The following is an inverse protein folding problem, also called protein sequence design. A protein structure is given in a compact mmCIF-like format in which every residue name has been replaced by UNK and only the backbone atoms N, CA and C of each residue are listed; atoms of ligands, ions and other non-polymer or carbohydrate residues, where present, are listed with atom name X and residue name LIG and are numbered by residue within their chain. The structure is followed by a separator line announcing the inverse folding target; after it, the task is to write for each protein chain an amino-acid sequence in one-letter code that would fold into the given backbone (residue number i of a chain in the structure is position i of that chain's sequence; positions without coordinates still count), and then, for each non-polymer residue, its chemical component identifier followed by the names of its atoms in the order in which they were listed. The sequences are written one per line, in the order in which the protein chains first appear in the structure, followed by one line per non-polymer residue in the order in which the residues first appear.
data_IF_024853179889
#
_entry.id   IF_024853179889
#
_cell.length_a   1.000
_cell.length_b   1.000
_cell.length_c   1.000
_cell.angle_alpha   90.00
_cell.angle_beta   90.00
_cell.angle_gamma   90.00
#
_symmetry.space_group_name_H-M   'P 1'
#
loop_
_entity.id
_entity.type
_entity.pdbx_description
1 polymer ?
#
# COMPACT_ATOMS: atom_id res chain seq x y z
N UNK A 1 -24.41 10.07 -10.53
CA UNK A 1 -22.38 9.08 -10.69
C UNK A 1 -22.21 8.34 -9.10
N UNK A 2 -21.15 7.35 -9.08
CA UNK A 2 -20.96 6.95 -8.33
C UNK A 2 -19.48 6.55 -7.79
N UNK A 3 -19.66 6.42 -6.33
CA UNK A 3 -18.42 6.66 -6.14
C UNK A 3 -17.36 5.21 -5.97
N UNK A 4 -16.59 4.16 -6.93
CA UNK A 4 -16.40 2.96 -6.92
C UNK A 4 -14.43 2.81 -6.08
N UNK A 5 -14.36 1.80 -5.82
CA UNK A 5 -12.38 1.45 -5.24
C UNK A 5 -11.95 0.66 -5.71
N UNK A 6 -10.73 0.57 -6.21
CA UNK A 6 -9.67 0.21 -6.94
C UNK A 6 -8.72 -0.20 -6.08
N UNK A 7 -8.17 -1.49 -6.05
CA UNK A 7 -6.76 -1.57 -5.32
C UNK A 7 -5.52 -2.43 -5.98
N UNK A 8 -4.72 -1.78 -6.28
CA UNK A 8 -3.50 -2.13 -6.47
C UNK A 8 -2.65 -2.65 -5.99
N UNK A 9 -2.51 -4.02 -5.66
CA UNK A 9 -1.19 -4.72 -5.14
C UNK A 9 -0.30 -4.18 -5.62
N UNK A 10 1.03 -3.58 -5.45
CA UNK A 10 2.26 -3.37 -6.33
C UNK A 10 3.15 -5.32 -5.94
N UNK A 11 3.40 -5.39 -6.80
CA UNK A 11 4.72 -6.55 -6.43
C UNK A 11 5.64 -6.42 -5.23
N UNK A 12 5.26 -6.81 -4.33
CA UNK A 12 5.86 -6.68 -3.06
C UNK A 12 7.12 -5.64 -3.25
N UNK A 13 7.22 -4.31 -3.33
CA UNK A 13 7.84 -3.03 -2.85
C UNK A 13 8.45 -2.87 -1.45
N UNK A 14 9.42 -3.61 -1.33
CA UNK A 14 10.31 -3.85 0.25
C UNK A 14 10.49 -2.24 0.59
N UNK A 15 9.70 -1.43 1.37
CA UNK A 15 9.96 -0.73 2.06
C UNK A 15 10.62 -0.60 3.21
N UNK A 16 11.77 0.13 3.51
CA UNK A 16 12.69 -0.13 5.04
C UNK A 16 11.87 0.72 5.61
N UNK A 17 11.15 0.86 6.76
CA UNK A 17 10.45 1.53 7.92
C UNK A 17 11.00 1.59 8.77
N UNK A 18 11.25 2.31 9.20
CA UNK A 18 11.81 2.21 10.80
C UNK A 18 10.54 2.16 11.72
N UNK A 19 10.30 0.95 12.08
CA UNK A 19 9.66 0.59 13.40
C UNK A 19 9.57 1.27 14.64
N UNK A 20 9.15 2.01 15.35
CA UNK A 20 9.05 3.17 15.99
C UNK A 20 8.53 2.47 17.35
N UNK A 21 8.93 1.60 18.33
CA UNK A 21 7.91 1.48 19.60
C UNK A 21 7.79 1.96 20.84
N UNK A 22 7.50 2.16 21.63
CA UNK A 22 7.11 3.84 22.68
C UNK A 22 8.68 3.71 23.99
N UNK A 23 9.47 3.02 23.80
CA UNK A 23 10.22 2.51 24.29
C UNK A 23 11.51 3.48 23.64
N UNK A 24 11.39 3.77 22.45
CA UNK A 24 13.06 4.31 21.44
C UNK A 24 12.46 5.32 21.13
N UNK A 25 12.86 6.05 22.44
CA UNK A 25 13.06 7.50 22.78
C UNK A 25 14.34 7.77 21.95
N UNK A 26 14.08 8.57 20.63
CA UNK A 26 15.17 8.93 19.81
C UNK A 26 15.72 9.98 20.15
N UNK A 27 17.03 9.71 20.85
CA UNK A 27 18.05 11.21 21.74
C UNK A 27 18.80 11.32 20.65
N UNK A 28 19.60 10.71 19.75
CA UNK A 28 20.78 10.58 18.77
C UNK A 28 20.39 9.52 17.82
N UNK A 29 21.50 9.98 16.67
CA UNK A 29 21.58 9.63 15.60
C UNK A 29 22.11 8.27 15.46
N UNK A 30 22.76 7.86 16.64
CA UNK A 30 23.09 6.62 16.90
C UNK A 30 21.65 5.33 17.35
N UNK A 31 20.91 5.87 17.74
CA UNK A 31 19.43 5.32 18.41
C UNK A 31 18.52 5.03 17.05
N UNK A 32 18.84 6.06 15.90
CA UNK A 32 18.24 5.56 14.58
C UNK A 32 18.74 4.13 14.23
N UNK A 33 20.28 3.72 14.45
CA UNK A 33 20.74 2.54 13.99
C UNK A 33 20.34 1.28 14.61
N UNK A 34 19.56 1.33 15.36
CA UNK A 34 19.08 0.43 16.36
C UNK A 34 17.68 0.53 16.35
N UNK A 35 16.80 0.97 15.13
CA UNK A 35 15.59 1.30 15.02
C UNK A 35 15.28 -0.42 14.58
N UNK A 36 14.49 -1.43 14.95
CA UNK A 36 14.24 -2.25 13.99
C UNK A 36 13.37 -2.28 12.73
N UNK A 37 14.11 -2.41 11.20
CA UNK A 37 13.76 -2.20 9.93
C UNK A 37 13.19 -2.95 9.68
N UNK A 38 11.82 -3.03 9.03
CA UNK A 38 10.95 -3.85 9.16
C UNK A 38 10.49 -3.61 7.43
N UNK A 39 11.02 -5.21 6.91
CA UNK A 39 9.98 -4.80 5.55
C UNK A 39 8.53 -4.88 5.64
N UNK A 40 8.17 -3.73 4.91
CA UNK A 40 6.25 -3.63 4.71
C UNK A 40 6.02 -3.66 2.78
N UNK A 41 4.58 -4.49 2.86
CA UNK A 41 4.27 -4.46 1.39
C UNK A 41 3.07 -3.42 1.74
N UNK A 42 2.61 -2.34 0.01
CA UNK A 42 1.86 -1.48 0.07
C UNK A 42 1.03 -2.03 -1.01
N UNK A 43 -0.07 -1.50 -0.89
CA UNK A 43 -1.61 -1.28 -0.88
C UNK A 43 -1.75 -0.01 -1.40
N UNK A 44 -2.09 0.66 -2.95
CA UNK A 44 -2.68 1.62 -2.72
C UNK A 44 -4.47 1.42 -2.85
N UNK A 45 -5.07 2.31 -2.90
CA UNK A 45 -6.82 2.12 -3.15
C UNK A 45 -6.62 3.17 -3.62
N UNK A 46 -7.51 3.43 -4.98
CA UNK A 46 -7.65 4.35 -5.80
C UNK A 46 -9.28 4.86 -5.81
N UNK A 47 -9.58 5.89 -4.83
CA UNK A 47 -11.17 6.52 -5.14
C UNK A 47 -12.03 6.63 -6.34
N UNK A 48 -12.66 6.86 -6.72
CA UNK A 48 -12.91 7.20 -8.57
C UNK A 48 -14.34 7.21 -8.34
N UNK A 49 -14.51 8.98 -8.79
CA UNK A 49 -16.10 8.70 -9.68
C UNK A 49 -16.71 8.54 -10.74
N UNK A 50 -17.54 7.36 -10.72
CA UNK A 50 -17.92 7.02 -12.19
C UNK A 50 -19.28 7.51 -12.39
N UNK A 51 -19.31 7.31 -13.92
CA UNK A 51 -20.54 7.56 -14.47
C UNK A 51 -21.71 6.11 -13.49
N UNK A 52 -23.16 5.92 -13.98
CA UNK A 52 -23.60 5.15 -12.63
C UNK A 52 -23.72 3.95 -13.67
N UNK A 53 -24.06 3.90 -15.16
CA UNK A 53 -23.80 2.96 -16.28
C UNK A 53 -22.35 1.97 -16.44
N UNK A 54 -21.36 2.79 -15.18
CA UNK A 54 -20.38 2.10 -15.24
C UNK A 54 -20.01 0.23 -14.90
N UNK A 55 -19.59 -0.41 -15.68
CA UNK A 55 -19.69 -2.07 -15.40
C UNK A 55 -17.60 -2.25 -15.59
N UNK A 56 -17.38 -3.03 -14.26
CA UNK A 56 -16.26 -3.32 -14.72
C UNK A 56 -16.19 -4.64 -15.68
N UNK A 57 -17.08 -5.06 -16.32
CA UNK A 57 -17.39 -6.08 -17.31
C UNK A 57 -17.03 -5.32 -18.87
N UNK A 58 -16.87 -3.85 -19.29
CA UNK A 58 -16.65 -3.49 -20.13
C UNK A 58 -15.14 -2.59 -20.02
N UNK A 59 -14.27 -3.28 -19.07
CA UNK A 59 -12.87 -2.68 -19.21
C UNK A 59 -12.32 -3.56 -18.86
N UNK A 60 -10.75 -3.76 -19.23
CA UNK A 60 -9.87 -4.72 -19.44
C UNK A 60 -9.08 -4.50 -18.44
N UNK A 61 -7.58 -4.87 -18.03
CA UNK A 61 -7.07 -4.75 -16.54
C UNK A 61 -6.18 -3.39 -16.97
N UNK A 62 -5.95 -3.06 -18.27
CA UNK A 62 -5.16 -1.79 -19.06
C UNK A 62 -5.92 -1.11 -18.20
N UNK A 63 -6.91 -0.47 -19.06
CA UNK A 63 -8.13 0.22 -18.95
C UNK A 63 -8.43 0.57 -17.26
N UNK A 64 -8.77 -0.42 -16.25
CA UNK A 64 -8.72 -0.26 -14.99
C UNK A 64 -7.21 0.57 -14.53
N UNK A 65 -6.22 -0.27 -15.01
CA UNK A 65 -5.05 0.16 -14.40
C UNK A 65 -4.72 1.96 -14.56
N UNK A 66 -5.06 2.37 -16.23
CA UNK A 66 -5.03 3.97 -16.59
C UNK A 66 -6.22 4.60 -15.66
N UNK A 67 -7.56 3.98 -15.29
CA UNK A 67 -7.94 4.99 -14.63
C UNK A 67 -8.06 5.06 -13.00
N UNK A 68 -7.16 4.30 -12.57
CA UNK A 68 -6.57 4.19 -11.15
C UNK A 68 -5.27 5.85 -11.28
N UNK A 69 -4.62 5.29 -12.42
CA UNK A 69 -3.34 6.10 -12.40
C UNK A 69 -3.52 7.63 -13.08
N UNK A 70 -5.12 7.35 -13.26
CA UNK A 70 -5.54 8.92 -13.52
C UNK A 70 -6.29 10.06 -12.28
N UNK A 71 -6.83 9.26 -10.84
CA UNK A 71 -7.42 9.41 -9.74
C UNK A 71 -6.45 9.94 -8.86
N UNK A 72 -6.64 11.64 -8.51
CA UNK A 72 -5.85 12.37 -7.46
C UNK A 72 -6.37 11.86 -6.14
N UNK A 73 -7.22 10.70 -5.79
CA UNK A 73 -7.65 10.35 -4.51
C UNK A 73 -7.36 8.95 -4.57
N UNK A 74 -6.45 8.92 -3.73
CA UNK A 74 -5.57 7.97 -3.06
C UNK A 74 -4.73 7.35 -1.70
N UNK A 75 -5.42 6.08 -1.11
CA UNK A 75 -5.06 6.03 -0.02
C UNK A 75 -3.96 5.03 0.06
N UNK A 76 -2.36 4.98 0.76
CA UNK A 76 -1.79 4.16 0.83
C UNK A 76 -1.53 3.20 2.39
N UNK A 77 -1.88 1.88 1.92
CA UNK A 77 -1.82 0.84 3.22
C UNK A 77 -0.26 0.12 2.98
N UNK A 78 0.27 0.59 4.57
CA UNK A 78 1.38 -0.26 4.33
C UNK A 78 1.85 -1.36 5.49
N UNK A 79 1.69 -2.60 5.06
CA UNK A 79 1.29 -3.72 5.80
C UNK A 79 3.00 -4.33 6.70
N UNK A 80 2.97 -4.33 7.69
CA UNK A 80 4.49 -4.93 7.93
C UNK A 80 4.95 -6.41 8.25
N UNK A 81 5.33 -7.10 6.96
CA UNK A 81 5.76 -8.31 6.40
C UNK A 81 6.74 -8.65 7.58
N UNK A 82 5.80 -10.09 8.58
CA UNK A 82 6.57 -10.27 9.84
C UNK A 82 6.64 -11.66 9.29
N UNK A 83 7.87 -11.81 8.28
CA UNK A 83 8.63 -13.09 8.24
C UNK A 83 9.06 -13.87 9.19
N UNK A 84 7.46 -14.89 9.49
CA UNK A 84 7.67 -15.48 10.20
C UNK A 84 8.29 -16.82 9.75
N UNK A 85 9.42 -17.61 10.39
CA UNK A 85 10.10 -18.38 9.87
C UNK A 85 9.08 -19.99 9.04
N UNK A 86 7.96 -19.75 9.69
CA UNK A 86 6.79 -21.12 9.51
C UNK A 86 6.47 -20.76 8.16
N UNK A 87 6.30 -19.92 7.30
CA UNK A 87 5.53 -19.53 5.72
C UNK A 87 6.22 -20.39 4.79
N UNK A 88 6.40 -21.33 5.24
CA UNK A 88 7.11 -22.73 4.14
C UNK A 88 5.43 -23.49 3.82
N UNK A 89 5.54 -23.21 2.41
CA UNK A 89 4.80 -23.25 1.60
C UNK A 89 4.71 -25.26 1.26
#
# INVERSE_FOLDING_TARGET
MKTIKLYIFKDSVTQKMPLFKEKDMLSSLNDLMKIDIIKTEKVTEYIIDVPDDFSFENYDNDQLTYLCNSSTNTIEYHFATVLNDYDVI
#
